data_IF_732790301906
#
_entry.id   IF_732790301906
#
_cell.length_a   1.000
_cell.length_b   1.000
_cell.length_c   1.000
_cell.angle_alpha   90.00
_cell.angle_beta   90.00
_cell.angle_gamma   90.00
#
_symmetry.space_group_name_H-M   'P 1'
#
loop_
_entity.id
_entity.type
_entity.pdbx_description
1 polymer ?
#
# COMPACT_ATOMS: atom_id res chain seq x y z
N UNK A 1 13.59 -19.42 -41.44
CA UNK A 1 13.91 -18.64 -40.25
C UNK A 1 15.36 -19.28 -39.52
N UNK A 2 15.98 -18.92 -38.90
CA UNK A 2 16.99 -19.27 -38.83
C UNK A 2 17.00 -20.09 -37.24
N UNK A 3 15.68 -19.75 -36.18
CA UNK A 3 15.43 -21.07 -35.57
C UNK A 3 15.07 -22.38 -36.10
N UNK A 4 14.97 -22.47 -37.05
CA UNK A 4 14.14 -24.13 -37.66
C UNK A 4 15.78 -24.50 -38.35
N UNK A 5 15.54 -26.14 -38.86
CA UNK A 5 16.22 -26.74 -39.40
C UNK A 5 15.65 -26.17 -40.78
N UNK A 6 17.00 -26.00 -41.82
CA UNK A 6 16.38 -25.73 -43.56
C UNK A 6 16.68 -27.30 -43.82
N UNK A 7 15.20 -27.57 -44.63
CA UNK A 7 15.56 -29.11 -45.32
C UNK A 7 16.28 -28.50 -46.71
N UNK A 8 17.14 -29.13 -47.27
CA UNK A 8 17.82 -28.94 -48.36
C UNK A 8 17.29 -30.35 -49.40
N UNK A 9 17.19 -30.52 -50.44
CA UNK A 9 16.94 -31.03 -51.52
C UNK A 9 17.89 -31.19 -52.73
N UNK A 10 18.79 -32.34 -52.92
CA UNK A 10 20.15 -32.26 -53.85
C UNK A 10 19.30 -33.10 -55.00
N UNK A 11 18.81 -33.50 -56.20
CA UNK A 11 19.04 -34.52 -57.28
C UNK A 11 20.09 -34.09 -57.87
N UNK A 12 20.79 -35.44 -57.86
CA UNK A 12 21.77 -35.29 -58.98
C UNK A 12 21.25 -37.09 -59.80
N UNK A 13 21.48 -36.50 -61.27
CA UNK A 13 21.38 -37.31 -62.42
C UNK A 13 22.44 -38.42 -63.12
N UNK A 14 22.87 -38.93 -62.75
CA UNK A 14 24.00 -39.67 -63.93
C UNK A 14 23.72 -39.62 -65.74
N UNK A 15 23.84 -38.72 -66.37
CA UNK A 15 23.31 -39.05 -67.81
C UNK A 15 24.99 -40.22 -68.80
N UNK A 16 25.81 -40.80 -67.53
CA UNK A 16 26.67 -41.25 -68.15
C UNK A 16 26.95 -42.82 -68.25
N UNK A 17 26.61 -44.13 -68.75
CA UNK A 17 26.77 -45.12 -68.98
C UNK A 17 27.96 -45.75 -67.52
N UNK A 18 28.88 -44.82 -67.25
CA UNK A 18 29.92 -45.46 -66.12
C UNK A 18 29.31 -44.80 -64.50
N UNK A 19 29.84 -45.45 -64.08
CA UNK A 19 28.98 -46.14 -62.99
C UNK A 19 30.17 -45.22 -61.42
N UNK A 20 29.81 -44.23 -60.65
CA UNK A 20 30.77 -43.27 -60.30
C UNK A 20 30.41 -43.73 -58.59
N UNK A 21 31.64 -44.79 -57.90
CA UNK A 21 31.30 -45.11 -56.87
C UNK A 21 31.66 -44.36 -55.72
N UNK A 22 32.49 -43.20 -55.84
CA UNK A 22 32.29 -42.07 -55.25
C UNK A 22 32.38 -40.71 -55.86
N UNK A 23 31.50 -39.71 -55.25
CA UNK A 23 31.21 -38.61 -55.66
C UNK A 23 30.49 -37.92 -54.40
N UNK A 24 31.70 -36.59 -54.37
CA UNK A 24 31.67 -35.56 -53.35
C UNK A 24 30.88 -34.41 -53.66
N UNK A 25 29.43 -34.50 -52.95
CA UNK A 25 28.73 -33.50 -53.08
C UNK A 25 29.09 -32.06 -51.84
N UNK A 26 29.10 -31.35 -52.28
CA UNK A 26 29.87 -29.90 -51.52
C UNK A 26 28.50 -28.93 -51.65
N UNK A 27 28.14 -28.44 -50.59
CA UNK A 27 26.92 -27.11 -50.14
C UNK A 27 27.57 -26.54 -49.22
N UNK A 28 28.06 -25.32 -49.96
CA UNK A 28 29.13 -24.05 -49.42
C UNK A 28 28.16 -22.68 -49.21
N UNK A 29 28.05 -22.07 -48.08
CA UNK A 29 27.76 -20.76 -48.23
C UNK A 29 29.10 -20.03 -47.50
N UNK A 30 28.50 -18.56 -47.33
CA UNK A 30 29.55 -18.11 -45.91
C UNK A 30 29.26 -18.37 -44.63
N UNK A 31 27.79 -19.19 -44.41
CA UNK A 31 27.40 -19.85 -43.13
C UNK A 31 27.58 -20.84 -42.78
N UNK A 32 27.81 -22.02 -44.29
CA UNK A 32 27.15 -23.09 -44.12
C UNK A 32 28.50 -23.49 -45.16
N UNK A 33 28.49 -24.83 -44.47
CA UNK A 33 29.63 -26.00 -44.98
C UNK A 33 29.44 -27.25 -44.74
N UNK A 34 28.84 -28.19 -45.89
CA UNK A 34 28.13 -29.59 -45.88
C UNK A 34 28.96 -30.39 -46.86
N UNK A 35 29.21 -31.37 -46.45
CA UNK A 35 29.97 -32.24 -47.21
C UNK A 35 29.51 -33.81 -47.33
N UNK A 36 28.74 -34.22 -48.60
CA UNK A 36 28.51 -35.75 -48.49
C UNK A 36 29.16 -36.39 -49.71
N UNK A 37 29.32 -37.50 -49.49
CA UNK A 37 30.43 -38.39 -50.10
C UNK A 37 29.16 -39.62 -50.31
N UNK A 38 28.88 -40.09 -51.29
CA UNK A 38 27.99 -40.88 -52.38
C UNK A 38 28.63 -41.30 -53.43
N UNK A 39 27.93 -42.62 -53.28
CA UNK A 39 27.41 -43.77 -54.92
C UNK A 39 26.42 -42.93 -56.17
N UNK A 40 26.70 -43.03 -57.26
CA UNK A 40 26.33 -42.83 -58.20
C UNK A 40 25.83 -44.06 -59.35
N UNK A 41 25.13 -45.12 -59.40
CA UNK A 41 25.19 -46.22 -60.47
C UNK A 41 24.87 -45.22 -61.64
N UNK A 42 25.75 -46.20 -63.09
CA UNK A 42 25.28 -45.45 -64.58
C UNK A 42 23.74 -45.70 -64.96
N UNK A 43 23.59 -44.39 -65.40
CA UNK A 43 22.37 -43.53 -65.67
C UNK A 43 21.50 -43.51 -64.48
N UNK A 44 21.74 -43.74 -63.31
CA UNK A 44 20.96 -43.87 -62.05
C UNK A 44 20.47 -42.44 -61.58
N UNK A 45 19.20 -41.88 -61.05
CA UNK A 45 18.84 -40.49 -60.27
C UNK A 45 18.97 -41.30 -58.68
N UNK A 46 19.22 -40.15 -58.34
CA UNK A 46 19.96 -39.77 -56.23
C UNK A 46 18.99 -38.91 -56.43
N UNK A 47 18.63 -38.60 -55.06
CA UNK A 47 18.20 -37.28 -54.50
C UNK A 47 18.65 -37.36 -52.76
N UNK A 48 19.48 -37.09 -52.28
CA UNK A 48 20.05 -36.60 -50.93
C UNK A 48 19.20 -35.46 -50.21
N UNK A 49 18.65 -35.79 -49.20
CA UNK A 49 17.62 -34.74 -48.31
C UNK A 49 18.88 -34.68 -46.78
N UNK A 50 19.26 -33.39 -46.37
CA UNK A 50 19.41 -33.51 -45.73
C UNK A 50 19.12 -31.87 -45.11
N UNK A 51 18.96 -31.79 -44.17
CA UNK A 51 18.89 -30.46 -43.02
C UNK A 51 20.17 -29.66 -42.21
N UNK A 52 19.67 -28.62 -42.47
CA UNK A 52 21.02 -27.50 -42.09
C UNK A 52 20.44 -26.54 -40.85
N UNK A 53 20.99 -26.87 -40.06
CA UNK A 53 20.81 -25.59 -38.85
C UNK A 53 22.02 -24.50 -38.87
N UNK A 54 20.85 -23.37 -38.81
CA UNK A 54 21.90 -22.11 -38.76
C UNK A 54 21.74 -21.89 -37.21
N UNK A 55 22.65 -20.72 -36.87
CA UNK A 55 22.91 -20.31 -35.47
C UNK A 55 21.58 -19.18 -35.06
N UNK A 56 20.99 -19.20 -34.14
CA UNK A 56 19.46 -18.43 -34.00
C UNK A 56 20.26 -16.89 -34.20
N UNK A 57 21.46 -16.62 -33.47
CA UNK A 57 21.70 -15.19 -33.41
C UNK A 57 22.42 -14.54 -34.69
N UNK A 58 22.22 -15.00 -35.77
CA UNK A 58 22.75 -14.81 -36.81
C UNK A 58 21.91 -13.41 -37.75
N UNK A 59 22.53 -12.55 -37.94
CA UNK A 59 21.92 -11.43 -38.37
C UNK A 59 21.11 -11.46 -39.36
N UNK A 60 20.35 -10.98 -40.13
CA UNK A 60 19.55 -10.72 -40.87
C UNK A 60 20.31 -10.17 -42.26
N UNK A 61 20.75 -11.35 -43.18
CA UNK A 61 21.45 -10.81 -44.63
C UNK A 61 20.91 -12.15 -45.55
N UNK A 62 21.04 -11.59 -46.76
CA UNK A 62 21.44 -12.58 -48.00
C UNK A 62 22.62 -13.11 -48.47
N UNK A 63 22.67 -14.49 -48.65
CA UNK A 63 23.83 -15.38 -48.91
C UNK A 63 23.35 -16.25 -50.02
N UNK A 64 24.22 -16.62 -50.82
CA UNK A 64 24.13 -17.63 -52.10
C UNK A 64 24.82 -19.04 -51.39
N UNK A 65 23.72 -19.79 -52.36
CA UNK A 65 24.59 -21.53 -51.69
C UNK A 65 25.26 -21.71 -53.45
N UNK A 66 26.42 -22.26 -53.09
CA UNK A 66 27.40 -22.75 -54.17
C UNK A 66 26.94 -24.47 -53.72
N UNK A 67 26.27 -25.25 -54.84
CA UNK A 67 26.51 -26.47 -54.96
C UNK A 67 27.75 -26.81 -55.87
N UNK A 68 28.36 -27.77 -55.54
CA UNK A 68 29.28 -28.62 -56.38
C UNK A 68 29.56 -29.97 -56.47
N UNK A 69 29.63 -30.24 -57.39
CA UNK A 69 29.70 -32.12 -57.47
C UNK A 69 31.80 -32.51 -57.48
N UNK A 70 32.16 -32.96 -57.28
CA UNK A 70 33.69 -33.20 -57.14
C UNK A 70 33.76 -34.79 -57.32
N UNK A 71 34.76 -35.57 -58.01
CA UNK A 71 35.46 -36.34 -58.20
C UNK A 71 37.00 -36.40 -58.36
N UNK A 72 37.61 -37.54 -57.93
CA UNK A 72 39.19 -37.61 -57.72
C UNK A 72 39.57 -35.88 -57.58
N UNK A 73 39.03 -35.50 -56.58
CA UNK A 73 38.94 -33.80 -57.00
C UNK A 73 39.28 -33.24 -57.80
N UNK A 74 38.61 -33.40 -58.83
CA UNK A 74 38.05 -32.33 -59.97
C UNK A 74 36.74 -32.24 -59.90
N UNK A 75 36.44 -30.77 -60.10
CA UNK A 75 34.65 -30.56 -60.07
C UNK A 75 33.87 -31.03 -61.57
N UNK A 76 32.82 -31.64 -61.27
CA UNK A 76 32.20 -32.82 -62.60
C UNK A 76 31.15 -31.45 -62.84
N UNK A 77 30.51 -31.22 -62.30
CA UNK A 77 29.24 -30.29 -62.13
C UNK A 77 29.25 -28.98 -61.13
N UNK A 78 28.60 -28.05 -61.68
CA UNK A 78 29.12 -26.78 -60.60
C UNK A 78 29.43 -25.58 -60.75
N UNK A 79 29.81 -24.19 -60.00
CA UNK A 79 28.92 -24.47 -58.92
C UNK A 79 27.09 -23.77 -59.69
N UNK A 80 26.25 -24.21 -59.39
CA UNK A 80 25.05 -24.33 -58.81
C UNK A 80 24.55 -23.05 -57.59
N UNK A 81 24.05 -22.22 -58.40
CA UNK A 81 23.63 -20.82 -57.16
C UNK A 81 22.67 -20.77 -56.52
N UNK A 82 22.12 -21.04 -55.66
CA UNK A 82 20.66 -20.32 -55.44
C UNK A 82 20.37 -19.33 -54.02
N UNK A 83 20.03 -18.69 -53.93
CA UNK A 83 20.27 -17.16 -52.96
C UNK A 83 19.15 -17.80 -51.85
N UNK A 84 19.43 -17.19 -50.41
CA UNK A 84 18.38 -17.45 -49.83
C UNK A 84 18.86 -16.07 -48.43
N UNK A 85 18.00 -15.93 -47.82
CA UNK A 85 18.08 -14.39 -46.84
C UNK A 85 17.45 -14.92 -45.36
N UNK A 86 18.52 -14.49 -44.76
CA UNK A 86 17.82 -15.28 -42.87
C UNK A 86 17.11 -13.87 -43.16
N UNK A 87 15.72 -14.00 -42.76
CA UNK A 87 14.75 -13.25 -41.74
C UNK A 87 14.89 -12.23 -40.84
N UNK A 88 14.64 -11.28 -40.24
CA UNK A 88 14.60 -10.66 -38.94
C UNK A 88 13.68 -11.25 -38.30
N UNK A 89 13.57 -11.69 -37.03
CA UNK A 89 13.02 -12.09 -35.70
C UNK A 89 13.14 -11.40 -34.41
N UNK A 90 11.95 -11.27 -33.46
CA UNK A 90 12.12 -10.35 -32.17
C UNK A 90 11.31 -11.46 -31.47
N UNK A 91 11.93 -12.33 -30.64
CA UNK A 91 11.63 -12.46 -29.27
C UNK A 91 11.88 -12.58 -28.33
N UNK A 92 10.94 -11.89 -27.38
CA UNK A 92 11.63 -11.50 -26.13
C UNK A 92 10.71 -12.43 -24.94
N UNK A 93 11.85 -13.02 -24.20
CA UNK A 93 11.96 -14.61 -23.30
C UNK A 93 11.52 -13.79 -21.88
N UNK A 94 10.28 -13.97 -20.88
CA UNK A 94 10.16 -13.65 -19.71
C UNK A 94 10.50 -14.26 -18.92
N UNK A 95 11.67 -14.37 -17.74
CA UNK A 95 11.73 -15.15 -16.48
C UNK A 95 11.31 -14.47 -15.31
N UNK A 96 10.20 -14.99 -14.39
CA UNK A 96 10.11 -14.13 -13.09
C UNK A 96 10.61 -15.25 -11.81
N UNK A 97 10.95 -14.51 -11.14
CA UNK A 97 12.13 -15.12 -10.01
C UNK A 97 11.27 -13.82 -8.53
N UNK A 98 10.24 -14.97 -7.56
CA UNK A 98 10.11 -13.80 -6.82
C UNK A 98 10.68 -14.77 -5.07
N UNK A 99 11.58 -13.46 -4.88
CA UNK A 99 11.79 -13.94 -3.11
C UNK A 99 11.11 -13.25 -2.08
N UNK A 100 10.11 -14.14 -1.43
CA UNK A 100 9.74 -13.71 -0.05
C UNK A 100 10.33 -13.54 1.09
N UNK A 101 10.38 -12.50 1.70
CA UNK A 101 10.48 -12.60 3.43
C UNK A 101 9.44 -11.79 4.01
N UNK A 102 9.19 -11.97 4.90
CA UNK A 102 8.88 -11.16 6.35
C UNK A 102 7.82 -9.99 5.47
N UNK A 103 6.83 -9.66 5.39
CA UNK A 103 6.28 -8.21 4.83
C UNK A 103 6.57 -7.72 3.28
N UNK A 104 7.54 -8.35 2.80
CA UNK A 104 8.06 -7.89 2.16
C UNK A 104 8.51 -9.03 1.11
N UNK A 105 8.22 -8.50 -0.42
CA UNK A 105 8.06 -9.85 -1.76
C UNK A 105 9.27 -8.66 -2.67
N UNK A 106 10.17 -9.53 -3.57
CA UNK A 106 11.10 -8.87 -4.28
C UNK A 106 11.03 -9.73 -5.57
N UNK A 107 10.21 -9.34 -6.57
CA UNK A 107 10.14 -9.79 -7.75
C UNK A 107 11.02 -9.39 -8.67
N UNK A 108 11.56 -10.14 -8.86
CA UNK A 108 12.68 -10.13 -10.36
C UNK A 108 12.49 -10.82 -11.50
N UNK A 109 12.28 -9.57 -12.19
CA UNK A 109 11.84 -10.37 -14.07
C UNK A 109 12.91 -10.15 -14.64
N UNK A 110 13.41 -10.94 -15.55
CA UNK A 110 13.79 -11.12 -16.32
C UNK A 110 14.13 -10.95 -17.76
N UNK A 111 13.86 -10.00 -18.58
CA UNK A 111 13.75 -9.74 -19.59
C UNK A 111 15.03 -9.91 -20.59
N UNK A 112 14.78 -11.07 -21.87
CA UNK A 112 15.68 -11.48 -22.58
C UNK A 112 15.48 -11.71 -23.80
N UNK A 113 16.23 -10.93 -24.87
CA UNK A 113 15.93 -10.94 -26.50
C UNK A 113 16.73 -12.21 -26.60
N UNK A 114 15.84 -13.04 -27.33
CA UNK A 114 16.17 -14.27 -28.57
C UNK A 114 16.23 -14.28 -29.64
N UNK A 115 15.98 -12.67 -29.96
CA UNK A 115 15.48 -12.52 -31.27
C UNK A 115 17.09 -12.87 -32.46
N UNK A 116 17.35 -12.03 -33.55
CA UNK A 116 18.24 -11.72 -34.41
C UNK A 116 18.43 -10.32 -34.58
N UNK A 117 17.22 -9.31 -33.83
CA UNK A 117 17.70 -8.00 -33.88
C UNK A 117 17.11 -7.75 -32.72
N UNK A 118 17.58 -6.20 -32.73
CA UNK A 118 16.89 -5.57 -31.40
C UNK A 118 15.86 -5.15 -31.35
N UNK A 119 15.35 -5.90 -29.87
CA UNK A 119 13.96 -5.50 -29.56
C UNK A 119 14.04 -4.12 -28.75
N UNK A 120 12.57 -3.28 -29.06
CA UNK A 120 12.26 -2.13 -28.61
C UNK A 120 11.33 -2.38 -28.47
N UNK A 121 10.46 -2.03 -27.32
CA UNK A 121 9.24 -2.13 -27.04
C UNK A 121 8.91 -1.74 -25.22
N UNK A 122 7.34 -1.55 -25.18
CA UNK A 122 6.90 -1.37 -23.44
C UNK A 122 6.57 -2.70 -23.04
N UNK A 123 7.41 -2.79 -22.08
CA UNK A 123 7.47 -4.01 -21.03
C UNK A 123 6.24 -3.46 -19.93
N UNK A 124 5.15 -4.38 -19.58
CA UNK A 124 4.20 -4.12 -18.70
C UNK A 124 3.94 -5.56 -17.50
N UNK A 125 3.74 -4.68 -16.20
CA UNK A 125 3.31 -5.74 -15.14
C UNK A 125 2.23 -5.03 -14.88
N UNK A 126 1.24 -5.86 -13.97
CA UNK A 126 0.00 -5.62 -13.59
C UNK A 126 0.06 -5.23 -12.17
N UNK A 127 -0.32 -4.40 -11.67
CA UNK A 127 -0.19 -3.85 -10.02
C UNK A 127 -1.78 -3.11 -9.75
N UNK A 128 -2.11 -3.13 -8.76
CA UNK A 128 -3.55 -2.70 -8.33
C UNK A 128 -3.26 -1.01 -7.25
N UNK A 129 -4.26 0.02 -7.14
CA UNK A 129 -3.99 0.98 -6.60
C UNK A 129 -3.62 1.03 -5.14
N UNK A 130 -3.74 -0.01 -4.16
CA UNK A 130 -3.08 -0.01 -3.05
C UNK A 130 -1.79 -0.99 -2.92
N UNK A 131 -1.43 -1.78 -3.90
CA UNK A 131 -0.03 -2.67 -4.21
C UNK A 131 0.62 -0.97 -4.48
N UNK A 132 0.26 -0.51 -5.67
CA UNK A 132 1.57 0.39 -6.04
C UNK A 132 1.81 1.81 -4.99
N UNK A 133 1.48 1.79 -3.78
CA UNK A 133 1.46 2.92 -2.95
C UNK A 133 2.79 1.93 -2.04
N UNK A 134 2.90 1.05 -1.86
CA UNK A 134 3.92 -0.10 -1.32
C UNK A 134 4.85 -0.27 -2.13
N UNK A 135 4.55 -0.57 -3.42
CA UNK A 135 5.20 -1.02 -4.64
C UNK A 135 6.67 -0.11 -4.91
N UNK A 136 8.10 -0.08 -4.86
CA UNK A 136 9.10 0.35 -5.20
C UNK A 136 9.36 -0.56 -6.45
N UNK A 137 10.22 0.20 -7.59
CA UNK A 137 11.03 -0.61 -8.84
C UNK A 137 12.14 -0.36 -9.35
N UNK A 138 12.73 -0.96 -9.31
CA UNK A 138 13.89 -1.06 -10.03
C UNK A 138 14.39 -1.59 -11.33
N UNK A 139 14.84 -0.79 -12.56
CA UNK A 139 14.44 0.61 -12.89
C UNK A 139 13.34 1.08 -12.36
N UNK A 140 12.93 2.11 -12.10
CA UNK A 140 11.48 3.42 -11.63
C UNK A 140 11.01 3.29 -13.00
N UNK A 141 10.14 2.49 -12.62
CA UNK A 141 8.79 2.57 -13.73
C UNK A 141 7.32 3.92 -14.16
N UNK A 142 7.57 4.03 -14.96
CA UNK A 142 5.71 4.50 -15.44
C UNK A 142 4.77 3.83 -14.68
N UNK A 143 4.24 4.65 -13.77
CA UNK A 143 2.27 3.95 -13.75
C UNK A 143 1.46 4.42 -14.67
N UNK A 144 0.99 3.60 -15.35
CA UNK A 144 -0.06 3.96 -16.49
C UNK A 144 -1.25 3.00 -15.91
N UNK A 145 -2.56 3.63 -15.85
CA UNK A 145 -3.71 3.15 -16.17
C UNK A 145 -4.39 2.84 -16.99
N UNK A 146 -4.63 1.45 -18.23
CA UNK A 146 -5.93 1.36 -19.29
C UNK A 146 -6.76 0.42 -18.56
N UNK A 147 -7.99 0.49 -18.83
CA UNK A 147 -8.71 -0.91 -18.86
C UNK A 147 -9.25 -1.13 -17.76
N UNK A 148 -9.26 0.42 -16.76
CA UNK A 148 -9.54 0.40 -15.00
C UNK A 148 -8.17 -0.51 -14.52
N UNK A 149 -6.99 -1.13 -15.28
CA UNK A 149 -6.15 -1.81 -14.35
C UNK A 149 -5.11 -0.82 -14.36
N UNK A 150 -3.78 -0.99 -13.15
CA UNK A 150 -2.97 -0.09 -13.19
C UNK A 150 -1.83 -1.14 -13.48
N UNK A 151 -1.07 -0.56 -14.55
CA UNK A 151 0.47 -1.21 -14.98
C UNK A 151 1.66 -0.55 -14.47
N UNK A 152 2.40 -1.04 -14.31
CA UNK A 152 3.87 -0.80 -13.97
C UNK A 152 5.09 -0.88 -15.69
N UNK A 153 5.27 0.06 -16.30
CA UNK A 153 5.90 0.46 -17.41
C UNK A 153 7.22 0.47 -17.51
N UNK A 154 8.11 -0.20 -18.48
CA UNK A 154 9.16 0.20 -18.81
C UNK A 154 9.46 0.20 -20.40
N UNK A 155 10.32 1.05 -20.47
CA UNK A 155 10.62 1.11 -22.18
C UNK A 155 11.79 -0.02 -22.01
N UNK A 156 12.04 -0.92 -22.63
CA UNK A 156 13.02 -1.88 -23.37
C UNK A 156 13.69 -1.63 -24.20
N UNK A 157 14.70 -1.52 -24.80
CA UNK A 157 15.50 -1.86 -25.74
C UNK A 157 16.65 -2.96 -25.69
N UNK A 158 16.34 -3.74 -26.29
CA UNK A 158 17.39 -4.90 -26.22
C UNK A 158 18.23 -5.36 -27.40
N UNK A 159 19.90 -5.72 -27.37
CA UNK A 159 20.00 -5.92 -28.63
C UNK A 159 19.91 -7.68 -28.34
N UNK A 160 20.18 -8.19 -29.62
CA UNK A 160 20.23 -10.23 -29.86
C UNK A 160 21.28 -10.46 -28.65
N UNK A 161 20.30 -11.61 -27.94
CA UNK A 161 21.24 -12.45 -26.42
C UNK A 161 21.20 -11.35 -24.81
N UNK A 162 20.69 -10.21 -25.39
CA UNK A 162 20.89 -9.36 -24.14
C UNK A 162 19.94 -9.34 -23.05
N UNK A 163 20.27 -9.38 -21.93
CA UNK A 163 18.83 -9.37 -21.08
C UNK A 163 18.85 -8.07 -19.96
N UNK A 164 18.15 -7.58 -19.57
CA UNK A 164 17.58 -6.61 -18.25
C UNK A 164 16.61 -6.89 -17.51
N UNK A 165 17.37 -6.97 -16.21
CA UNK A 165 16.41 -6.91 -15.27
C UNK A 165 15.94 -6.14 -14.70
N UNK A 166 14.66 -6.44 -14.24
CA UNK A 166 13.65 -5.62 -13.41
C UNK A 166 13.35 -6.03 -12.18
N UNK A 167 13.69 -5.16 -11.05
CA UNK A 167 13.52 -5.74 -9.63
C UNK A 167 11.59 -4.63 -9.21
N UNK A 168 11.05 -5.56 -8.56
CA UNK A 168 9.75 -5.58 -8.27
C UNK A 168 9.35 -5.25 -6.84
N UNK A 169 9.98 -4.36 -5.55
CA UNK A 169 9.64 -4.86 -4.64
C UNK A 169 8.82 -4.09 -3.54
N UNK A 170 7.87 -5.46 -3.18
CA UNK A 170 6.14 -5.15 -2.35
C UNK A 170 6.95 -4.93 -0.70
N UNK A 171 6.79 -3.62 -0.16
CA UNK A 171 7.21 -3.56 0.87
C UNK A 171 5.91 -3.16 2.02
N UNK A 172 5.14 -3.94 3.02
CA UNK A 172 4.68 -3.59 3.51
C UNK A 172 4.83 -3.51 5.06
N UNK A 173 5.70 -3.58 5.73
CA UNK A 173 6.55 -3.32 6.78
C UNK A 173 6.09 -1.77 7.40
N UNK A 174 6.26 -1.21 6.26
CA UNK A 174 6.00 0.46 6.88
C UNK A 174 4.62 0.54 7.66
N UNK A 175 3.51 -0.06 6.59
CA UNK A 175 1.76 -0.14 6.70
C UNK A 175 1.87 -1.00 8.12
N UNK A 176 2.58 -1.98 8.27
CA UNK A 176 2.11 -2.28 9.73
C UNK A 176 2.84 -2.08 11.17
N UNK A 177 4.21 -1.08 10.82
CA UNK A 177 3.95 -0.07 12.03
C UNK A 177 3.57 0.90 12.13
N UNK A 178 2.71 1.41 11.10
CA UNK A 178 1.73 2.50 11.07
C UNK A 178 0.68 2.23 11.77
N UNK A 179 -0.08 0.76 11.93
CA UNK A 179 -1.24 0.20 12.33
C UNK A 179 -0.98 -0.21 13.61
N UNK A 180 0.17 -0.68 14.05
CA UNK A 180 0.44 -1.21 15.49
C UNK A 180 0.62 0.20 16.08
N UNK A 181 1.23 1.42 15.57
CA UNK A 181 1.30 3.01 16.40
C UNK A 181 0.00 3.00 17.04
N UNK A 182 -1.00 2.84 16.04
CA UNK A 182 -2.55 3.49 16.05
C UNK A 182 -3.12 2.68 17.01
N UNK A 183 -2.39 1.26 17.03
CA UNK A 183 -3.37 0.59 18.14
C UNK A 183 -2.39 1.04 19.53
N UNK A 184 -1.66 0.85 19.49
CA UNK A 184 -0.99 1.11 21.04
C UNK A 184 -1.81 2.61 21.18
N UNK A 185 -1.52 3.63 20.50
CA UNK A 185 -2.54 5.02 20.72
C UNK A 185 -3.60 4.78 21.04
N UNK A 186 -4.73 4.06 20.84
CA UNK A 186 -5.26 3.45 21.11
C UNK A 186 -5.69 2.98 22.45
N UNK A 187 -5.40 2.19 22.85
CA UNK A 187 -5.23 1.13 23.68
C UNK A 187 -4.23 2.10 24.73
N UNK A 188 -3.81 3.12 25.15
CA UNK A 188 -3.30 4.01 25.39
C UNK A 188 -4.20 5.13 25.78
N UNK A 189 -4.96 5.30 24.88
CA UNK A 189 -6.23 6.45 25.39
C UNK A 189 -7.54 5.55 26.12
N UNK A 190 -7.40 4.43 25.60
CA UNK A 190 -8.77 3.92 26.55
C UNK A 190 -8.03 3.19 27.98
N UNK A 191 -6.99 3.32 28.28
CA UNK A 191 -6.27 2.95 29.84
C UNK A 191 -5.72 3.95 30.30
N UNK A 192 -5.28 5.35 29.78
CA UNK A 192 -5.50 6.55 30.85
C UNK A 192 -6.53 7.81 30.38
N UNK A 193 -7.99 7.19 30.14
CA UNK A 193 -9.20 7.63 29.98
C UNK A 193 -9.29 8.06 31.41
N UNK A 194 -10.15 9.41 31.98
CA UNK A 194 -10.36 9.47 33.01
C UNK A 194 -12.08 8.57 32.99
N UNK A 195 -12.17 8.17 34.26
CA UNK A 195 -13.50 6.96 34.28
C UNK A 195 -14.68 7.89 35.18
N UNK A 196 -14.46 9.01 35.51
CA UNK A 196 -15.25 9.76 35.75
C UNK A 196 -15.15 11.29 35.26
N UNK A 197 -16.15 11.89 34.60
CA UNK A 197 -16.56 13.39 34.21
C UNK A 197 -17.13 14.50 34.26
N UNK A 198 -16.70 15.30 35.18
CA UNK A 198 -17.56 16.75 35.89
C UNK A 198 -17.80 17.94 34.66
N UNK A 199 -18.95 18.33 34.42
CA UNK A 199 -19.15 19.29 33.70
C UNK A 199 -19.97 20.51 34.47
N UNK A 200 -19.46 21.74 34.38
CA UNK A 200 -20.23 22.85 35.17
C UNK A 200 -20.76 23.94 34.28
N UNK A 201 -21.78 23.77 34.23
CA UNK A 201 -22.68 24.84 33.57
C UNK A 201 -24.01 25.91 33.87
N UNK A 202 -23.68 27.03 33.52
CA UNK A 202 -24.93 27.71 33.90
C UNK A 202 -26.09 27.25 33.20
N UNK A 203 -27.54 27.48 33.67
CA UNK A 203 -28.41 27.81 32.44
C UNK A 203 -29.52 28.75 33.43
N UNK A 204 -30.80 29.09 32.67
CA UNK A 204 -31.93 29.99 33.09
C UNK A 204 -31.04 31.44 33.79
N UNK A 205 -30.56 32.13 32.68
CA UNK A 205 -29.74 33.13 33.38
C UNK A 205 -30.35 34.33 33.08
N UNK A 206 -31.10 35.17 34.61
CA UNK A 206 -32.19 35.92 34.34
C UNK A 206 -31.04 37.47 34.16
N UNK A 207 -30.94 38.29 33.36
CA UNK A 207 -30.74 39.76 33.54
C UNK A 207 -31.44 40.52 33.82
N UNK A 208 -31.28 41.45 34.66
CA UNK A 208 -32.07 42.61 35.16
C UNK A 208 -31.24 43.64 34.77
N UNK A 209 -31.70 45.22 34.41
CA UNK A 209 -31.14 46.42 34.20
C UNK A 209 -29.47 46.12 33.72
N UNK A 210 -29.43 45.06 32.74
CA UNK A 210 -28.16 44.90 32.06
C UNK A 210 -26.97 44.16 32.54
N UNK A 211 -27.55 43.83 33.54
CA UNK A 211 -26.59 42.45 34.35
C UNK A 211 -26.94 41.56 34.83
N UNK A 212 -26.06 40.61 35.16
CA UNK A 212 -26.39 39.14 36.01
C UNK A 212 -27.32 39.58 36.84
N UNK A 213 -28.83 38.75 37.50
CA UNK A 213 -29.68 39.00 38.60
C UNK A 213 -29.87 37.39 39.52
N UNK A 214 -29.83 36.54 38.59
CA UNK A 214 -30.09 35.37 38.94
C UNK A 214 -29.71 33.85 38.12
N UNK A 215 -29.03 32.98 38.55
CA UNK A 215 -28.43 32.11 37.57
C UNK A 215 -28.76 30.74 37.93
N UNK A 216 -29.06 29.00 37.07
CA UNK A 216 -29.25 28.17 37.93
C UNK A 216 -27.88 27.41 37.60
N UNK A 217 -27.58 27.04 38.36
CA UNK A 217 -26.33 26.12 38.26
C UNK A 217 -25.96 24.85 37.93
N UNK A 218 -25.66 24.08 36.67
CA UNK A 218 -25.78 22.82 36.68
C UNK A 218 -24.19 22.06 36.24
N UNK A 219 -24.72 20.99 37.67
CA UNK A 219 -23.32 19.78 37.30
C UNK A 219 -23.61 18.26 37.29
N UNK A 220 -23.38 18.14 35.92
CA UNK A 220 -23.25 16.98 35.34
C UNK A 220 -22.27 15.91 36.15
N UNK A 221 -22.81 15.25 36.67
CA UNK A 221 -21.44 13.39 36.67
C UNK A 221 -21.84 12.78 36.16
N UNK A 222 -20.90 12.18 35.12
CA UNK A 222 -20.99 11.08 34.27
C UNK A 222 -19.69 10.03 34.82
N UNK A 223 -20.52 8.94 34.68
CA UNK A 223 -19.27 7.58 34.84
C UNK A 223 -19.11 7.65 33.40
N UNK A 224 -17.89 7.27 32.60
CA UNK A 224 -17.40 6.50 32.03
C UNK A 224 -16.72 5.12 31.63
N UNK A 225 -16.92 4.22 33.01
CA UNK A 225 -16.07 3.23 33.09
C UNK A 225 -16.97 2.18 33.03
N UNK A 226 -16.16 1.18 33.07
CA UNK A 226 -17.29 -0.06 33.06
C UNK A 226 -17.04 -0.84 34.99
N UNK A 227 -17.14 0.45 35.66
CA UNK A 227 -17.12 -0.39 37.04
C UNK A 227 -18.07 0.69 37.83
N UNK A 228 -18.71 0.23 38.63
CA UNK A 228 -19.18 1.22 39.76
C UNK A 228 -18.43 2.19 40.21
N UNK A 229 -18.44 3.63 40.33
CA UNK A 229 -18.03 4.54 41.39
C UNK A 229 -18.77 4.68 42.92
N UNK A 230 -17.95 4.92 43.92
CA UNK A 230 -18.24 4.83 45.26
C UNK A 230 -17.87 6.09 45.84
N UNK A 231 -18.29 6.22 46.52
CA UNK A 231 -17.94 7.34 47.90
C UNK A 231 -18.04 9.18 47.26
N UNK A 232 -18.56 9.37 46.24
CA UNK A 232 -18.26 10.61 45.30
C UNK A 232 -19.03 11.42 46.44
N UNK A 233 -17.92 12.52 46.63
CA UNK A 233 -18.16 13.65 47.44
C UNK A 233 -17.87 14.86 46.30
N UNK A 234 -18.80 15.46 46.20
CA UNK A 234 -18.63 17.01 44.90
C UNK A 234 -18.91 17.99 45.89
N UNK A 235 -17.95 18.90 45.67
CA UNK A 235 -17.17 19.95 46.71
C UNK A 235 -17.48 21.12 44.99
N UNK A 236 -17.98 21.95 45.00
CA UNK A 236 -18.28 23.34 44.53
C UNK A 236 -18.32 24.52 45.24
N UNK A 237 -17.71 25.60 45.40
CA UNK A 237 -16.91 26.74 45.35
C UNK A 237 -17.93 27.82 44.93
N UNK A 238 -18.99 28.86 45.64
CA UNK A 238 -19.42 30.15 45.56
C UNK A 238 -18.96 31.35 45.39
N UNK A 239 -18.08 32.00 44.76
CA UNK A 239 -17.39 33.36 45.45
C UNK A 239 -18.51 34.03 46.58
N UNK A 240 -17.44 34.75 47.25
CA UNK A 240 -18.26 36.09 48.30
C UNK A 240 -19.15 37.05 47.49
N UNK A 241 -19.40 37.18 45.74
CA UNK A 241 -19.94 37.75 45.17
C UNK A 241 -21.45 37.32 44.98
N UNK A 242 -21.62 36.18 45.46
CA UNK A 242 -23.02 35.18 45.23
C UNK A 242 -23.64 34.74 46.40
N UNK A 243 -24.38 35.24 46.88
CA UNK A 243 -25.64 34.00 47.63
C UNK A 243 -26.42 32.96 47.01
N UNK A 244 -26.47 31.80 47.81
CA UNK A 244 -27.29 30.72 47.47
C UNK A 244 -28.69 30.85 47.61
N UNK A 245 -29.64 30.45 46.80
CA UNK A 245 -30.80 30.75 47.20
C UNK A 245 -31.17 29.61 47.98
N UNK A 246 -32.07 29.36 49.38
CA UNK A 246 -32.45 28.24 49.99
C UNK A 246 -33.39 28.15 49.58
N UNK A 247 -34.56 28.15 48.73
CA UNK A 247 -35.45 27.42 48.19
C UNK A 247 -34.79 26.76 46.93
N UNK A 248 -34.38 24.71 47.46
CA UNK A 248 -33.94 23.94 46.56
C UNK A 248 -35.40 23.39 45.59
N UNK A 249 -35.25 23.76 44.53
CA UNK A 249 -36.38 22.73 43.32
C UNK A 249 -35.90 21.27 43.45
N UNK A 250 -38.25 20.88 43.78
CA UNK A 250 -37.92 19.70 44.00
C UNK A 250 -36.96 18.93 42.88
N UNK A 251 -36.66 17.75 43.08
CA UNK A 251 -35.88 17.05 41.93
C UNK A 251 -34.65 17.16 41.69
N UNK A 252 -33.88 18.03 42.72
CA UNK A 252 -32.23 17.86 42.54
C UNK A 252 -31.60 17.29 43.84
N UNK A 253 -30.65 16.84 43.64
CA UNK A 253 -30.11 16.48 45.09
C UNK A 253 -29.60 16.98 45.96
N UNK A 254 -29.99 17.46 47.11
CA UNK A 254 -29.52 17.99 48.09
C UNK A 254 -28.52 18.52 48.68
N UNK A 255 -27.75 19.36 49.01
CA UNK A 255 -25.95 19.50 49.44
C UNK A 255 -25.93 18.92 50.85
N UNK A 256 -25.35 17.82 51.04
CA UNK A 256 -25.10 17.22 52.47
C UNK A 256 -24.64 18.45 53.45
N UNK A 257 -23.71 19.45 52.95
CA UNK A 257 -23.14 20.70 53.71
C UNK A 257 -22.98 21.73 53.23
N UNK A 258 -23.12 22.57 53.26
CA UNK A 258 -22.92 24.27 53.28
C UNK A 258 -22.45 24.93 53.99
N UNK A 259 -20.82 25.16 53.95
CA UNK A 259 -20.16 25.57 54.75
C UNK A 259 -20.46 27.30 54.09
N UNK A 260 -20.36 28.26 55.49
CA UNK A 260 -20.33 30.13 54.97
C UNK A 260 -18.99 30.15 55.34
N UNK A 261 -18.33 31.17 54.66
CA UNK A 261 -17.11 31.43 55.10
C UNK A 261 -16.51 32.90 54.59
N UNK A 262 -17.15 34.09 55.53
CA UNK A 262 -16.78 35.61 55.15
C UNK A 262 -16.06 36.37 54.38
N UNK A 263 -14.98 35.73 54.22
CA UNK A 263 -13.46 36.07 53.13
C UNK A 263 -13.43 35.23 51.64
N UNK A 264 -14.36 34.16 51.97
CA UNK A 264 -13.65 32.80 51.04
C UNK A 264 -15.37 32.51 50.15
N UNK A 265 -15.99 33.16 50.39
CA UNK A 265 -17.28 32.72 50.01
C UNK A 265 -18.35 31.43 50.77
N UNK A 266 -18.95 30.60 49.67
CA UNK A 266 -19.86 29.52 50.21
C UNK A 266 -19.79 28.13 49.91
N UNK A 267 -19.27 26.57 50.27
CA UNK A 267 -18.59 26.03 49.88
C UNK A 267 -19.88 25.03 50.01
N UNK A 268 -20.32 24.51 48.52
CA UNK A 268 -21.43 23.72 48.61
C UNK A 268 -20.64 21.93 48.67
N UNK A 269 -21.45 20.90 49.56
CA UNK A 269 -21.05 19.69 49.66
C UNK A 269 -22.16 18.62 48.58
N UNK A 270 -21.58 17.56 48.55
CA UNK A 270 -22.51 16.68 47.94
C UNK A 270 -21.86 15.08 48.28
N UNK A 271 -22.56 14.75 48.87
CA UNK A 271 -22.65 12.92 48.67
C UNK A 271 -22.93 12.28 48.06
N UNK A 272 -22.84 11.04 46.94
CA UNK A 272 -23.50 10.34 46.73
C UNK A 272 -22.69 9.25 46.17
N UNK A 273 -23.65 8.20 47.41
CA UNK A 273 -22.76 6.96 47.36
C UNK A 273 -22.24 6.10 46.54
N UNK A 274 -23.05 5.64 45.30
CA UNK A 274 -22.97 5.09 44.01
C UNK A 274 -23.27 5.51 43.02
N UNK A 275 -22.48 5.77 42.20
CA UNK A 275 -22.98 5.93 40.89
C UNK A 275 -22.73 5.05 39.49
N UNK A 276 -23.64 4.19 39.13
CA UNK A 276 -23.50 3.14 38.41
C UNK A 276 -23.19 2.93 36.97
N UNK A 277 -22.74 2.17 36.31
CA UNK A 277 -22.25 2.04 34.68
C UNK A 277 -22.56 2.72 33.52
N UNK A 278 -22.47 4.06 33.11
CA UNK A 278 -22.91 4.63 32.35
C UNK A 278 -23.86 5.47 32.76
N UNK A 279 -24.18 5.56 33.79
CA UNK A 279 -24.93 6.28 34.98
C UNK A 279 -24.81 7.77 34.90
N UNK A 280 -25.09 9.28 34.66
CA UNK A 280 -25.89 10.02 34.47
C UNK A 280 -26.52 10.70 35.43
N UNK A 281 -26.12 11.27 36.44
CA UNK A 281 -26.71 12.45 37.36
C UNK A 281 -26.17 14.42 37.34
N UNK A 282 -27.12 14.83 38.24
CA UNK A 282 -27.20 16.13 37.84
C UNK A 282 -28.42 16.82 38.87
N UNK A 283 -26.98 17.74 39.20
CA UNK A 283 -27.21 18.31 40.75
C UNK A 283 -27.52 19.77 40.25
N UNK A 284 -28.30 20.52 40.63
CA UNK A 284 -28.52 22.03 40.10
C UNK A 284 -28.75 22.54 41.34
N UNK A 285 -28.46 23.70 41.09
CA UNK A 285 -28.67 24.78 42.54
C UNK A 285 -28.96 26.50 42.17
N UNK A 286 -29.84 27.37 42.65
CA UNK A 286 -29.95 28.68 41.88
C UNK A 286 -28.98 29.57 42.77
N UNK A 287 -28.23 30.64 42.57
CA UNK A 287 -27.43 31.34 43.01
C UNK A 287 -28.10 33.05 42.03
N UNK A 288 -27.65 33.93 43.53
CA UNK A 288 -28.24 35.25 43.08
C UNK A 288 -26.86 36.35 43.75
N UNK A 289 -26.16 36.87 42.31
CA UNK A 289 -25.13 37.90 43.00
C UNK A 289 -25.99 39.03 43.92
N UNK A 290 -24.96 39.35 45.01
CA UNK A 290 -25.34 40.51 46.31
C UNK A 290 -25.68 41.66 45.02
N UNK A 291 -24.77 41.96 44.26
CA UNK A 291 -25.13 43.35 42.94
C UNK A 291 -25.14 42.60 41.55
N UNK A 292 -25.99 43.67 40.77
CA UNK A 292 -25.92 43.12 39.58
C UNK A 292 -24.82 43.10 38.78
N UNK A 293 -24.43 42.10 38.52
CA UNK A 293 -22.59 42.03 37.86
C UNK A 293 -23.21 42.58 35.80
N UNK A 294 -22.68 43.53 35.57
CA UNK A 294 -22.54 44.14 34.38
C UNK A 294 -21.60 43.52 33.57
N UNK A 295 -20.49 42.75 34.10
CA UNK A 295 -19.66 41.81 33.37
C UNK A 295 -19.23 40.55 33.81
N UNK A 296 -18.01 40.30 32.91
CA UNK A 296 -18.42 38.35 33.04
C UNK A 296 -17.95 38.02 34.82
N UNK A 297 -19.10 37.37 34.75
CA UNK A 297 -18.90 36.55 36.02
C UNK A 297 -18.13 35.32 35.87
N UNK A 298 -16.82 34.80 36.62
CA UNK A 298 -16.21 33.86 36.93
C UNK A 298 -16.32 32.37 38.02
N UNK A 299 -16.94 31.47 37.71
CA UNK A 299 -16.86 30.78 38.91
C UNK A 299 -15.84 29.52 38.80
N UNK A 300 -15.58 29.16 39.72
CA UNK A 300 -14.64 27.93 39.76
C UNK A 300 -14.76 27.08 39.97
N UNK A 301 -13.37 25.88 39.25
CA UNK A 301 -14.02 24.43 38.45
C UNK A 301 -14.63 23.96 40.28
N UNK A 302 -15.50 23.05 39.43
CA UNK A 302 -16.28 21.90 40.53
C UNK A 302 -15.14 20.61 41.37
N UNK A 303 -15.06 20.44 42.16
CA UNK A 303 -13.85 19.30 42.88
C UNK A 303 -14.75 18.35 42.92
N UNK A 304 -14.66 16.87 42.40
CA UNK A 304 -15.11 15.69 43.19
C UNK A 304 -13.74 15.19 43.29
N UNK A 305 -14.19 13.93 44.82
CA UNK A 305 -13.45 12.74 44.70
C UNK A 305 -14.32 11.75 44.93
N UNK A 306 -13.63 10.39 44.14
CA UNK A 306 -14.30 9.22 44.19
C UNK A 306 -13.44 7.70 44.25
N UNK A 307 -14.08 6.53 44.69
CA UNK A 307 -13.02 5.68 45.38
C UNK A 307 -13.32 4.57 43.88
N UNK A 308 -12.20 4.39 43.65
CA UNK A 308 -12.44 3.49 42.30
C UNK A 308 -11.45 2.43 42.14
N UNK A 309 -11.92 1.07 42.49
CA UNK A 309 -10.51 0.31 42.84
C UNK A 309 -10.15 0.09 43.92
N UNK A 310 -10.61 0.50 45.15
CA UNK A 310 -10.11 1.21 46.91
C UNK A 310 -9.03 2.24 46.49
N UNK A 311 -8.59 2.61 45.57
CA UNK A 311 -8.36 4.07 45.08
C UNK A 311 -8.86 5.33 45.21
N UNK A 312 -8.47 6.21 45.90
CA UNK A 312 -8.88 7.47 45.83
C UNK A 312 -8.42 8.56 44.80
N UNK A 313 -9.73 9.08 44.50
CA UNK A 313 -9.20 9.66 43.05
C UNK A 313 -9.70 11.51 42.82
N UNK A 314 -9.34 11.94 42.73
CA UNK A 314 -9.91 13.11 42.29
C UNK A 314 -10.08 13.86 41.03
N UNK A 315 -11.10 14.93 40.38
CA UNK A 315 -10.77 15.35 39.65
C UNK A 315 -11.65 16.85 39.09
N UNK A 316 -11.45 17.69 38.32
CA UNK A 316 -12.15 19.04 38.54
C UNK A 316 -12.96 19.22 37.64
N UNK A 317 -13.74 19.71 37.43
CA UNK A 317 -14.53 20.22 35.95
C UNK A 317 -13.89 21.15 35.40
N UNK A 318 -14.72 21.96 34.17
CA UNK A 318 -14.33 23.23 33.58
C UNK A 318 -14.40 24.51 34.73
N UNK A 319 -13.90 25.76 34.62
CA UNK A 319 -13.96 26.83 34.84
C UNK A 319 -15.28 27.70 34.18
N UNK A 320 -16.33 28.08 34.56
CA UNK A 320 -17.48 28.69 33.87
C UNK A 320 -17.31 29.82 34.08
N UNK A 321 -16.92 30.84 32.66
CA UNK A 321 -17.42 31.88 32.64
C UNK A 321 -18.68 32.55 32.11
N UNK A 322 -19.49 33.60 32.56
CA UNK A 322 -20.87 33.64 32.30
C UNK A 322 -20.84 35.07 31.97
N UNK A 323 -21.21 35.84 30.72
CA UNK A 323 -21.16 36.85 30.09
C UNK A 323 -22.57 37.31 30.09
N UNK A 324 -23.42 39.05 30.76
CA UNK A 324 -24.84 39.27 30.71
C UNK A 324 -25.35 39.23 29.04
N UNK A 325 -24.22 39.29 28.17
CA UNK A 325 -24.84 39.58 26.76
C UNK A 325 -25.90 38.38 26.33
#
# INVERSE_FOLDING_TARGET
NPTEPVPISVTVKNQNPIEYPEIKIIVESNLIKKEIIAELGAKEEKTFDFEIELDSALEPQKDTIYLSIQKDNSTITGPLTKKYSIISYSQLQEEIKPVSKFMRTDTIITFTNKGNVEYSGVQRHETTFFKSMFTSTIPKATTVKEDGKRYFTWEVALAPSEAKEVTVVENYLPFLIIVLLIGIALFLYYMFRTPFTINKTAAQVISKEGGIAEMKIVITLKSRDKMKLKDIEVTDRIPNIADIERELTIGTLQPTKILKHEAKGSILKWSVDTLDIGEERVISYRIKPILTIVGDLTLPPVSASYILKGKKHKVKSNSLSINPE
#
